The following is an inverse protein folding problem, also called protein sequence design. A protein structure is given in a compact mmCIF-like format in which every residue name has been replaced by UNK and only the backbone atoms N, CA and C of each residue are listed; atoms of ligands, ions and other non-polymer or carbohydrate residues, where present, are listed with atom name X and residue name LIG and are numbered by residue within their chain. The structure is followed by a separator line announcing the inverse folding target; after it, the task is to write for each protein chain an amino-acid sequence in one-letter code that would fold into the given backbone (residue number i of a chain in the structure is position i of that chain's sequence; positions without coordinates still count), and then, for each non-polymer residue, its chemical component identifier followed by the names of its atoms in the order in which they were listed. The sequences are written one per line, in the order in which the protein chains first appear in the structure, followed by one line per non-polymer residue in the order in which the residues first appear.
data_IF_565541237024
#
_entry.id   IF_565541237024
#
_cell.length_a   1.000
_cell.length_b   1.000
_cell.length_c   1.000
_cell.angle_alpha   90.00
_cell.angle_beta   90.00
_cell.angle_gamma   90.00
#
_symmetry.space_group_name_H-M   'P 1'
#
loop_
_entity.id
_entity.type
_entity.pdbx_description
1 polymer ?
#
# COMPACT_ATOMS: atom_id res chain seq x y z
N UNK A 1 26.57 12.40 8.17
CA UNK A 1 26.60 10.96 7.31
C UNK A 1 25.46 10.88 6.81
N UNK A 2 25.40 11.01 5.58
CA UNK A 2 24.22 10.23 4.47
C UNK A 2 24.11 8.79 4.68
N UNK A 3 23.34 8.16 5.66
CA UNK A 3 23.32 7.02 4.88
C UNK A 3 22.73 6.27 3.55
N UNK A 4 23.12 5.31 3.53
CA UNK A 4 23.09 4.93 1.78
C UNK A 4 21.45 3.89 2.49
N UNK A 5 20.65 4.43 1.79
CA UNK A 5 19.17 3.44 1.33
C UNK A 5 19.43 2.35 0.38
N UNK A 6 19.72 1.09 0.45
CA UNK A 6 19.58 -0.24 -0.29
C UNK A 6 18.55 -0.45 -0.18
N UNK A 7 17.05 -0.50 -1.28
CA UNK A 7 16.53 -1.50 -1.58
C UNK A 7 16.72 -2.77 -1.91
N UNK A 8 16.84 -3.67 -1.30
CA UNK A 8 17.04 -5.25 -2.03
C UNK A 8 15.82 -6.03 -2.16
N UNK A 9 15.69 -6.33 -3.40
CA UNK A 9 14.66 -7.36 -4.05
C UNK A 9 14.75 -8.49 -3.47
N UNK A 10 14.04 -8.92 -2.16
CA UNK A 10 14.49 -10.32 -1.16
C UNK A 10 13.84 -11.39 -1.82
N UNK A 11 12.69 -11.32 -2.53
CA UNK A 11 12.36 -12.12 -3.26
C UNK A 11 11.53 -11.67 -4.38
N UNK A 12 12.10 -12.01 -5.95
CA UNK A 12 11.34 -11.77 -7.22
C UNK A 12 10.26 -12.21 -7.32
N UNK A 13 9.17 -12.11 -6.75
CA UNK A 13 7.90 -12.34 -6.93
C UNK A 13 6.93 -11.11 -7.78
N UNK A 14 7.20 -11.40 -9.16
CA UNK A 14 6.16 -10.83 -9.68
C UNK A 14 4.57 -10.73 -9.68
N UNK A 15 4.18 -9.58 -9.29
CA UNK A 15 2.49 -8.94 -8.99
C UNK A 15 2.69 -8.20 -8.27
N UNK A 16 3.34 -7.43 -7.11
CA UNK A 16 3.06 -6.23 -6.20
C UNK A 16 4.31 -5.18 -6.95
N UNK A 17 4.31 -4.18 -6.95
CA UNK A 17 4.71 -3.07 -7.26
C UNK A 17 4.46 -1.69 -6.81
N UNK A 18 5.54 -1.03 -5.89
CA UNK A 18 5.77 -0.28 -5.22
C UNK A 18 5.84 1.05 -6.38
N UNK A 19 4.95 2.14 -6.86
CA UNK A 19 4.91 3.50 -7.53
C UNK A 19 4.85 4.76 -6.47
N UNK A 20 5.38 6.22 -6.77
CA UNK A 20 5.01 6.91 -6.46
C UNK A 20 3.57 7.46 -6.58
N UNK A 21 3.03 7.87 -5.57
CA UNK A 21 1.25 8.50 -5.75
C UNK A 21 1.49 9.31 -5.80
N UNK A 22 0.54 9.84 -7.28
CA UNK A 22 0.22 11.07 -7.79
C UNK A 22 -0.41 11.90 -6.89
N UNK A 23 -0.32 13.43 -6.71
CA UNK A 23 -0.71 14.27 -5.95
C UNK A 23 -2.38 14.06 -5.79
N UNK A 24 -2.62 14.47 -6.92
CA UNK A 24 -3.90 14.03 -7.61
C UNK A 24 -4.47 12.51 -7.21
N UNK A 25 -5.51 12.72 -6.89
CA UNK A 25 -6.41 10.76 -6.99
C UNK A 25 -7.65 10.73 -7.50
N UNK A 26 -7.85 10.30 -8.67
CA UNK A 26 -9.23 9.88 -9.17
C UNK A 26 -10.37 10.23 -8.21
N UNK A 27 -10.46 9.18 -7.39
CA UNK A 27 -11.47 8.74 -6.12
C UNK A 27 -11.64 10.10 -5.76
N UNK A 28 -10.65 10.96 -5.36
CA UNK A 28 -11.27 12.16 -4.49
C UNK A 28 -11.49 13.35 -5.15
N UNK A 29 -11.46 13.34 -6.33
CA UNK A 29 -12.17 14.68 -7.37
C UNK A 29 -13.43 13.93 -7.46
N UNK A 30 -13.72 12.59 -8.12
CA UNK A 30 -15.01 12.01 -7.69
C UNK A 30 -16.20 12.08 -6.43
N UNK A 31 -15.38 12.43 -5.51
CA UNK A 31 -16.17 12.43 -4.00
C UNK A 31 -16.68 14.03 -4.16
N UNK A 32 -18.10 14.05 -3.52
CA UNK A 32 -18.38 15.24 -3.34
C UNK A 32 -17.81 16.22 -2.49
N UNK A 33 -17.70 17.22 -3.54
CA UNK A 33 -16.90 18.41 -3.13
C UNK A 33 -15.82 18.57 -2.90
N UNK A 34 -15.07 17.43 -3.71
CA UNK A 34 -13.27 17.09 -3.17
C UNK A 34 -13.43 17.12 -1.93
N UNK A 35 -13.75 16.56 -1.09
CA UNK A 35 -14.00 16.85 0.54
C UNK A 35 -12.62 16.14 1.05
N UNK A 36 -12.19 14.85 0.62
CA UNK A 36 -11.01 14.45 1.22
C UNK A 36 -9.93 15.25 0.79
N UNK A 37 -9.93 15.72 -0.18
CA UNK A 37 -8.21 17.15 -0.48
C UNK A 37 -8.66 18.25 0.41
N UNK A 38 -9.50 18.34 1.13
CA UNK A 38 -9.65 19.90 1.93
C UNK A 38 -9.99 19.29 3.31
N UNK A 39 -9.76 18.03 3.61
CA UNK A 39 -8.77 17.50 4.92
C UNK A 39 -7.74 17.21 5.17
N UNK A 40 -7.23 18.40 5.99
CA UNK A 40 -5.45 18.60 5.69
C UNK A 40 -4.64 17.41 6.42
N UNK A 41 -5.48 16.13 7.49
CA UNK A 41 -4.91 15.08 7.78
C UNK A 41 -4.51 14.03 6.96
N UNK A 42 -5.70 14.25 5.70
CA UNK A 42 -6.02 13.00 4.55
C UNK A 42 -4.51 13.41 3.56
N UNK A 43 -5.09 14.85 3.12
CA UNK A 43 -4.58 15.05 2.30
C UNK A 43 -2.92 15.31 2.23
N UNK A 44 -1.99 15.41 3.62
CA UNK A 44 -0.77 15.56 4.21
C UNK A 44 -0.42 13.92 3.79
N UNK A 45 -1.45 12.58 4.32
CA UNK A 45 -1.33 11.20 4.05
C UNK A 45 -1.52 10.95 2.65
N UNK A 46 -1.74 11.54 1.50
CA UNK A 46 -1.92 11.16 0.19
C UNK A 46 -0.64 11.81 -0.34
N UNK A 47 0.05 12.96 -0.38
CA UNK A 47 0.90 13.36 -0.46
C UNK A 47 2.45 11.90 -0.55
N UNK A 48 2.41 11.82 0.62
CA UNK A 48 3.20 11.04 1.23
C UNK A 48 3.01 8.99 1.14
N UNK A 49 1.96 9.49 0.48
CA UNK A 49 1.66 7.62 -0.06
C UNK A 49 2.48 7.35 -1.07
N UNK A 50 2.13 6.11 -0.99
CA UNK A 50 3.02 4.82 -2.65
C UNK A 50 1.56 4.54 -3.03
N UNK A 51 1.53 3.76 -3.96
CA UNK A 51 0.60 3.21 -4.92
C UNK A 51 0.97 1.89 -5.11
N UNK A 52 0.29 0.81 -3.86
CA UNK A 52 0.75 -0.41 -4.30
C UNK A 52 -0.23 -1.67 -5.62
N UNK A 53 0.51 -1.35 -6.69
CA UNK A 53 -0.09 -2.52 -8.23
C UNK A 53 0.25 -3.62 -7.80
N UNK A 54 -1.26 -4.47 -7.75
CA UNK A 54 -1.38 -5.67 -7.60
C UNK A 54 -2.11 -6.35 -8.69
N UNK A 55 -1.67 -7.80 -9.17
CA UNK A 55 -2.31 -8.47 -10.10
C UNK A 55 -3.21 -9.49 -8.80
N UNK A 56 -3.14 -9.58 -7.58
CA UNK A 56 -4.22 -10.23 -6.30
C UNK A 56 -5.41 -9.59 -7.12
N UNK A 57 -6.76 -10.36 -7.02
CA UNK A 57 -8.13 -10.07 -6.38
C UNK A 57 -8.24 -10.44 -5.11
N UNK A 58 -8.93 -9.56 -4.70
CA UNK A 58 -9.60 -9.67 -3.00
C UNK A 58 -10.83 -8.93 -2.60
N UNK A 59 -11.20 -9.02 -2.29
CA UNK A 59 -12.58 -8.72 -1.83
C UNK A 59 -12.57 -8.80 -0.09
N UNK A 60 -12.89 -7.73 0.68
CA UNK A 60 -12.56 -7.39 2.06
C UNK A 60 -13.74 -6.49 2.50
N UNK A 61 -14.38 -7.28 3.22
CA UNK A 61 -15.51 -6.93 4.32
C UNK A 61 -15.33 -6.80 5.62
N UNK A 62 -15.03 -5.48 6.16
CA UNK A 62 -15.51 -4.75 7.75
C UNK A 62 -16.58 -4.95 8.44
N UNK A 63 -16.50 -5.78 9.41
CA UNK A 63 -18.36 -5.40 10.07
C UNK A 63 -17.76 -5.14 11.39
N UNK A 64 -16.90 -3.75 11.09
CA UNK A 64 -17.23 -2.55 12.45
C UNK A 64 -16.46 -3.34 13.73
N UNK A 65 -15.56 -4.42 13.79
CA UNK A 65 -15.07 -4.70 14.64
C UNK A 65 -13.86 -4.49 15.44
N UNK A 66 -13.61 -4.15 16.98
CA UNK A 66 -12.20 -4.01 16.72
C UNK A 66 -11.09 -4.94 16.75
N UNK A 67 -11.48 -6.17 17.25
CA UNK A 67 -10.61 -7.39 17.55
C UNK A 67 -10.49 -7.89 15.94
N UNK A 68 -8.83 -8.54 16.43
CA UNK A 68 -8.67 -9.49 14.57
C UNK A 68 -10.09 -10.49 14.33
N UNK A 69 -10.49 -10.68 13.14
CA UNK A 69 -11.61 -11.46 13.07
C UNK A 69 -12.63 -10.89 12.37
N UNK A 70 -12.43 -9.16 12.89
CA UNK A 70 -13.77 -8.22 12.51
C UNK A 70 -13.57 -7.90 10.89
N UNK A 71 -13.01 -8.29 10.23
CA UNK A 71 -12.64 -8.07 8.73
C UNK A 71 -12.28 -9.97 7.62
N UNK A 72 -13.23 -10.19 7.05
CA UNK A 72 -13.23 -11.17 6.29
C UNK A 72 -12.94 -10.91 4.31
N UNK A 73 -11.70 -11.70 4.54
CA UNK A 73 -11.19 -11.32 2.76
C UNK A 73 -11.85 -12.80 1.73
N UNK A 74 -12.10 -12.43 0.88
CA UNK A 74 -12.15 -13.21 -0.20
C UNK A 74 -11.09 -13.57 -1.41
N UNK A 75 -10.82 -14.54 -1.53
CA UNK A 75 -9.93 -14.58 -3.05
C UNK A 75 -10.34 -15.46 -3.75
N UNK A 76 -10.59 -14.69 -4.55
CA UNK A 76 -11.42 -15.12 -6.12
C UNK A 76 -10.70 -16.04 -6.84
N UNK A 77 -10.71 -17.23 -7.47
CA UNK A 77 -9.87 -18.11 -8.05
C UNK A 77 -10.44 -18.14 -9.30
N UNK A 78 -9.42 -17.71 -10.32
CA UNK A 78 -7.88 -18.52 -10.77
C UNK A 78 -6.61 -17.28 -10.11
N UNK A 79 -6.13 -17.49 -9.21
CA UNK A 79 -5.22 -16.99 -8.41
C UNK A 79 -4.05 -15.96 -9.48
N UNK A 80 -4.09 -14.96 -10.21
CA UNK A 80 -3.11 -14.63 -11.16
C UNK A 80 -1.39 -14.11 -10.70
N UNK A 81 -1.53 -14.07 -9.06
CA UNK A 81 -0.12 -13.66 -8.21
C UNK A 81 0.38 -15.34 -7.74
N UNK A 82 1.55 -15.31 -7.72
CA UNK A 82 1.82 -16.57 -7.24
C UNK A 82 2.13 -16.53 -6.00
N UNK A 83 2.25 -15.15 -4.93
CA UNK A 83 2.06 -15.18 -3.89
C UNK A 83 0.59 -16.21 -3.97
N UNK A 84 -0.63 -15.34 -3.88
CA UNK A 84 -1.72 -15.39 -3.54
C UNK A 84 -1.99 -17.46 -3.76
N UNK A 85 -1.10 -17.62 -5.12
CA UNK A 85 -1.51 -19.00 -5.34
C UNK A 85 -1.06 -19.96 -4.01
N UNK A 86 0.15 -19.69 -3.49
CA UNK A 86 0.82 -20.40 -2.32
C UNK A 86 -0.15 -20.16 -0.84
N UNK A 87 -0.43 -18.94 -0.70
CA UNK A 87 -0.38 -18.69 0.67
C UNK A 87 -1.47 -17.33 0.64
N UNK A 88 -2.58 -17.04 -0.12
CA UNK A 88 -3.21 -16.02 -0.07
C UNK A 88 -3.25 -15.25 1.40
N UNK A 89 -3.89 -15.55 2.54
CA UNK A 89 -3.82 -15.24 3.49
C UNK A 89 -2.34 -14.68 4.15
N UNK A 90 -1.10 -15.09 3.65
CA UNK A 90 0.30 -14.62 4.00
C UNK A 90 0.48 -13.21 2.71
N UNK A 91 -0.18 -13.31 1.62
CA UNK A 91 -0.08 -12.06 1.16
C UNK A 91 -0.81 -11.02 1.48
N UNK A 92 -1.88 -11.12 1.80
CA UNK A 92 -2.86 -9.86 1.78
C UNK A 92 -3.92 -11.10 3.00
N UNK A 93 -4.03 -9.98 4.19
CA UNK A 93 -4.23 -10.94 5.38
C UNK A 93 -4.95 -9.75 6.65
N UNK A 94 -5.07 -9.91 7.57
CA UNK A 94 -5.76 -9.11 8.73
C UNK A 94 -5.17 -9.66 9.89
N UNK A 95 -4.36 -8.99 10.60
CA UNK A 95 -3.48 -9.58 11.30
C UNK A 95 -3.35 -8.22 12.95
N UNK A 96 -4.01 -7.16 12.55
CA UNK A 96 -3.90 -6.10 13.46
C UNK A 96 -5.34 -5.99 14.24
N UNK A 97 -6.84 -6.38 13.34
CA UNK A 97 -8.24 -6.03 13.86
C UNK A 97 -8.10 -4.59 13.59
N UNK A 98 -9.25 -4.01 13.87
CA UNK A 98 -9.68 -2.88 13.91
C UNK A 98 -9.91 -2.07 12.33
N UNK A 99 -10.29 -3.23 11.54
CA UNK A 99 -10.65 -3.26 9.83
C UNK A 99 -9.15 -3.18 9.29
N UNK A 100 -7.98 -3.38 10.04
CA UNK A 100 -6.85 -3.22 9.48
C UNK A 100 -6.62 -4.41 8.49
N UNK A 101 -6.31 -4.36 7.30
CA UNK A 101 -5.36 -5.24 6.52
C UNK A 101 -3.65 -5.10 6.11
N UNK A 102 -3.31 -6.04 5.83
CA UNK A 102 -1.50 -6.15 5.86
C UNK A 102 -1.66 -6.64 4.03
N UNK A 103 -1.02 -6.10 3.66
CA UNK A 103 -0.08 -6.64 2.32
C UNK A 103 0.87 -6.69 2.54
N UNK A 104 2.00 -7.95 2.26
CA UNK A 104 3.20 -8.06 2.19
C UNK A 104 4.06 -8.26 1.08
N UNK A 105 4.02 -7.08 0.76
CA UNK A 105 4.69 -6.54 -0.56
C UNK A 105 6.28 -7.22 -0.24
N UNK A 106 6.84 -7.95 -1.46
CA UNK A 106 8.58 -8.62 -0.93
C UNK A 106 9.30 -7.99 -1.52
N UNK A 107 9.34 -6.51 -0.81
CA UNK A 107 10.33 -5.72 -0.66
C UNK A 107 11.53 -5.65 0.47
N UNK A 108 12.40 -5.82 0.33
CA UNK A 108 13.10 -5.75 1.17
C UNK A 108 13.76 -4.31 1.78
N UNK A 109 13.55 -3.73 3.05
CA UNK A 109 14.80 -1.96 3.23
C UNK A 109 15.43 -2.56 3.91
N UNK A 110 16.90 -2.41 4.02
CA UNK A 110 17.45 -2.12 4.86
C UNK A 110 18.28 -0.74 5.16
N UNK A 111 18.51 -0.49 5.99
CA UNK A 111 19.48 0.65 6.84
C UNK A 111 20.40 0.11 7.56
N UNK A 112 22.07 0.82 7.61
CA UNK A 112 22.81 0.81 8.63
C UNK A 112 22.08 0.26 9.72
N UNK A 113 23.14 -0.77 10.40
CA UNK A 113 23.21 -1.28 11.92
C UNK A 113 22.96 0.18 12.65
N UNK A 114 21.51 0.63 13.36
CA UNK A 114 21.22 1.54 14.44
C UNK A 114 20.44 2.78 13.51
N UNK A 115 20.21 2.57 12.39
CA UNK A 115 19.43 3.37 11.86
C UNK A 115 17.92 2.84 11.64
N UNK A 116 17.08 3.58 11.76
CA UNK A 116 15.90 3.23 11.35
C UNK A 116 15.27 3.91 10.03
N UNK A 117 14.39 2.91 9.64
CA UNK A 117 14.20 3.59 7.80
C UNK A 117 12.58 4.13 8.28
N UNK A 118 12.76 5.40 7.72
CA UNK A 118 11.66 6.22 7.41
C UNK A 118 11.25 6.28 5.96
N UNK A 119 10.45 5.67 5.11
CA UNK A 119 10.08 5.55 4.03
C UNK A 119 8.41 6.26 3.80
N UNK A 120 8.94 7.20 2.64
CA UNK A 120 7.32 7.94 2.55
C UNK A 120 7.64 8.40 0.75
N UNK A 121 6.49 9.03 0.07
CA UNK A 121 6.73 9.07 -0.83
C UNK A 121 7.45 10.71 -1.05
N UNK A 122 7.63 11.30 -2.38
CA UNK A 122 8.31 12.20 -2.44
C UNK A 122 7.49 13.10 -2.46
N UNK A 123 7.57 14.02 -1.46
CA UNK A 123 6.70 15.62 -1.18
C UNK A 123 6.64 16.49 -2.00
N UNK A 124 5.66 16.37 -2.90
CA UNK A 124 5.29 17.30 -4.08
C UNK A 124 5.74 16.84 -5.36
N UNK A 125 5.32 15.68 -6.05
CA UNK A 125 5.91 15.11 -7.11
C UNK A 125 5.18 16.15 -7.98
N UNK A 126 4.81 17.02 -8.51
CA UNK A 126 4.47 18.09 -9.60
C UNK A 126 4.29 16.95 -11.32
N UNK A 127 3.12 16.33 -11.27
CA UNK A 127 3.03 15.83 -12.23
C UNK A 127 3.51 16.85 -13.74
N UNK A 128 4.98 17.24 -13.88
CA UNK A 128 5.01 17.94 -15.33
C UNK A 128 4.43 17.29 -16.49
N UNK A 129 3.16 17.78 -16.67
CA UNK A 129 2.33 16.67 -18.30
C UNK A 129 4.00 16.72 -19.01
N UNK A 130 3.86 15.29 -19.70
CA UNK A 130 4.58 15.02 -20.73
C UNK A 130 3.77 15.67 -21.91
N UNK A 131 4.47 16.61 -22.68
CA UNK A 131 3.77 17.24 -24.13
C UNK A 131 3.00 16.02 -24.86
#
# INVERSE_FOLDING_TARGET
MPGELIAHEYQHKPGFFLEPARLGRDWTDKFPFCAPSRCLPLATANQGARLIRTRALFTIMWKSRPRPGGLTIDYPEPFADPCMQKSPERCIGSRFGGGIFTINAPRLFRTDKGIGTWMHGPDGARDRGAS
#
